data_IF_255760668151
#
_entry.id   IF_255760668151
#
_cell.length_a   1.000
_cell.length_b   1.000
_cell.length_c   1.000
_cell.angle_alpha   90.00
_cell.angle_beta   90.00
_cell.angle_gamma   90.00
#
_symmetry.space_group_name_H-M   'P 1'
#
loop_
_entity.id
_entity.type
_entity.pdbx_description
1 polymer ?
#
# COMPACT_ATOMS: atom_id res chain seq x y z
N UNK A 1 12.63 -16.72 -3.27
CA UNK A 1 12.89 -15.69 -4.60
C UNK A 1 12.76 -14.32 -4.24
N UNK A 2 13.67 -13.55 -3.89
CA UNK A 2 12.73 -12.43 -3.49
C UNK A 2 12.03 -11.44 -4.55
N UNK A 3 10.63 -11.61 -3.90
CA UNK A 3 9.42 -11.61 -4.32
C UNK A 3 9.43 -9.73 -5.16
N UNK A 4 10.36 -9.08 -4.82
CA UNK A 4 10.71 -7.71 -5.04
C UNK A 4 11.61 -7.60 -5.77
N UNK A 5 12.83 -8.44 -6.08
CA UNK A 5 14.14 -8.02 -6.35
C UNK A 5 13.82 -7.36 -7.89
N UNK A 6 14.84 -6.30 -7.90
CA UNK A 6 14.95 -4.95 -9.12
C UNK A 6 15.15 -6.09 -10.71
N UNK A 7 14.41 -6.25 -11.65
CA UNK A 7 14.31 -7.04 -12.45
C UNK A 7 15.62 -6.64 -13.93
N UNK A 8 14.94 -7.53 -14.64
CA UNK A 8 16.90 -6.96 -15.72
C UNK A 8 15.95 -5.99 -16.64
N UNK A 9 15.62 -4.77 -16.57
CA UNK A 9 15.15 -3.55 -17.02
C UNK A 9 15.51 -3.55 -18.28
N UNK A 10 16.66 -4.46 -19.11
CA UNK A 10 16.98 -4.27 -20.54
C UNK A 10 16.74 -5.95 -20.93
N UNK A 11 16.25 -6.84 -20.16
CA UNK A 11 15.82 -7.55 -20.78
C UNK A 11 14.29 -7.62 -21.14
N UNK A 12 13.61 -6.78 -20.04
CA UNK A 12 12.46 -6.42 -19.89
C UNK A 12 12.17 -5.81 -21.45
N UNK A 13 13.08 -4.42 -21.77
CA UNK A 13 12.71 -3.76 -22.77
C UNK A 13 13.05 -4.74 -23.85
N UNK A 14 13.41 -5.58 -24.49
CA UNK A 14 13.43 -6.18 -25.37
C UNK A 14 12.60 -7.27 -25.50
N UNK A 15 12.07 -8.22 -24.06
CA UNK A 15 11.16 -9.04 -23.95
C UNK A 15 9.92 -7.99 -24.60
N UNK A 16 9.35 -7.02 -24.12
CA UNK A 16 8.68 -6.13 -24.35
C UNK A 16 8.20 -5.81 -25.99
N UNK A 17 9.24 -6.01 -27.02
CA UNK A 17 9.22 -5.88 -28.51
C UNK A 17 8.59 -7.20 -28.95
N UNK A 18 9.85 -8.40 -27.90
CA UNK A 18 9.10 -10.02 -28.99
C UNK A 18 7.51 -10.06 -28.42
N UNK A 19 7.52 -9.21 -27.46
CA UNK A 19 5.76 -9.91 -27.07
C UNK A 19 4.95 -9.06 -28.06
N UNK A 20 5.33 -7.82 -28.00
CA UNK A 20 4.36 -7.13 -29.55
C UNK A 20 4.38 -7.99 -30.51
N UNK A 21 5.28 -8.57 -31.01
CA UNK A 21 5.60 -9.47 -32.21
C UNK A 21 4.52 -10.53 -32.06
N UNK A 22 4.26 -10.92 -31.04
CA UNK A 22 3.07 -12.33 -30.96
C UNK A 22 4.37 -12.92 -30.38
N UNK A 23 5.39 -13.40 -29.91
CA UNK A 23 5.78 -13.83 -29.13
C UNK A 23 5.66 -14.39 -27.85
N UNK A 24 5.62 -15.46 -27.17
CA UNK A 24 5.69 -15.90 -25.77
C UNK A 24 6.68 -14.87 -24.87
N UNK A 25 6.04 -14.67 -23.85
CA UNK A 25 7.17 -14.17 -23.00
C UNK A 25 7.83 -15.45 -22.20
N UNK A 26 8.67 -15.47 -21.59
CA UNK A 26 10.11 -16.43 -20.82
C UNK A 26 8.83 -16.34 -19.82
N UNK A 27 8.98 -17.95 -18.75
CA UNK A 27 8.31 -17.67 -17.58
C UNK A 27 8.73 -17.30 -16.24
N UNK A 28 9.81 -17.23 -16.05
CA UNK A 28 10.47 -16.47 -15.23
C UNK A 28 10.44 -15.08 -15.49
N UNK A 29 10.40 -14.33 -16.65
CA UNK A 29 10.75 -13.09 -16.94
C UNK A 29 9.51 -12.02 -15.89
N UNK A 30 8.29 -12.41 -15.50
CA UNK A 30 7.21 -11.57 -15.26
C UNK A 30 6.35 -12.35 -13.99
N UNK A 31 6.37 -11.70 -13.10
CA UNK A 31 5.07 -12.27 -12.55
C UNK A 31 3.67 -11.78 -13.26
N UNK A 32 3.29 -13.53 -12.70
CA UNK A 32 2.03 -13.92 -13.69
C UNK A 32 1.28 -12.90 -14.14
N UNK A 33 0.55 -12.36 -12.88
CA UNK A 33 -0.50 -10.74 -12.77
C UNK A 33 0.49 -9.92 -13.66
N UNK A 34 1.45 -9.90 -13.94
CA UNK A 34 1.80 -8.84 -14.99
C UNK A 34 1.86 -9.37 -16.14
N UNK A 35 2.32 -10.75 -16.37
CA UNK A 35 2.38 -11.12 -17.73
C UNK A 35 0.83 -11.48 -18.30
N UNK A 36 -0.02 -11.44 -17.79
CA UNK A 36 -1.65 -11.52 -17.79
C UNK A 36 -2.16 -9.71 -17.96
N UNK A 37 -1.48 -8.57 -17.87
CA UNK A 37 -1.85 -7.47 -17.44
C UNK A 37 -1.14 -7.25 -19.14
N UNK A 38 0.32 -7.25 -19.21
CA UNK A 38 0.61 -7.09 -20.69
C UNK A 38 -0.17 -7.27 -21.80
N UNK A 39 -0.62 -8.76 -22.05
CA UNK A 39 -1.99 -9.59 -22.46
C UNK A 39 -2.92 -8.42 -23.06
N UNK A 40 -3.44 -7.75 -21.70
CA UNK A 40 -4.76 -7.54 -21.94
C UNK A 40 -4.36 -5.81 -22.67
N UNK A 41 -3.15 -5.07 -22.03
CA UNK A 41 -2.89 -4.14 -22.72
C UNK A 41 -2.19 -3.90 -24.12
N UNK A 42 -1.96 -5.21 -24.53
CA UNK A 42 -2.09 -5.48 -25.84
C UNK A 42 -2.71 -5.47 -27.01
N UNK A 43 -3.77 -6.16 -26.35
CA UNK A 43 -5.38 -6.72 -26.92
C UNK A 43 -6.17 -5.68 -26.82
N UNK A 44 -5.77 -4.14 -26.13
CA UNK A 44 -6.53 -3.46 -25.84
C UNK A 44 -5.91 -2.27 -27.63
N UNK A 45 -4.66 -2.88 -27.98
CA UNK A 45 -4.46 -2.09 -29.49
C UNK A 45 -3.06 -1.47 -28.81
N UNK A 46 -2.86 -0.71 -27.67
CA UNK A 46 -1.63 -0.44 -27.24
C UNK A 46 -0.12 -0.56 -27.59
N UNK A 47 0.56 0.36 -27.76
CA UNK A 47 1.59 0.16 -28.52
C UNK A 47 2.73 0.73 -27.04
N UNK A 48 3.80 -0.35 -27.13
CA UNK A 48 4.74 0.35 -25.94
C UNK A 48 5.39 1.47 -26.16
N UNK A 49 5.75 1.66 -27.09
CA UNK A 49 6.45 3.17 -27.08
C UNK A 49 5.80 4.20 -28.05
N UNK A 50 4.41 4.04 -27.93
CA UNK A 50 3.64 5.19 -28.36
C UNK A 50 3.40 6.03 -26.99
N UNK A 51 3.46 7.65 -27.17
CA UNK A 51 3.06 8.86 -26.40
C UNK A 51 1.74 8.94 -25.70
N UNK A 52 1.67 8.15 -24.89
CA UNK A 52 0.02 7.75 -24.74
C UNK A 52 -0.35 9.01 -23.40
N UNK A 53 0.31 9.22 -22.96
CA UNK A 53 -0.06 10.18 -21.47
C UNK A 53 -0.43 11.58 -22.25
N UNK A 54 0.44 12.10 -23.37
CA UNK A 54 0.14 13.40 -24.36
C UNK A 54 -0.75 13.32 -24.96
N UNK A 55 -1.80 12.29 -25.54
CA UNK A 55 -2.24 11.89 -26.10
C UNK A 55 -4.10 11.99 -24.87
N UNK A 56 -3.83 11.82 -24.05
CA UNK A 56 -5.05 11.76 -23.44
C UNK A 56 -6.06 12.86 -23.50
N UNK A 57 -7.37 12.94 -23.68
CA UNK A 57 -8.04 13.61 -23.70
C UNK A 57 -8.17 14.27 -21.93
N UNK A 58 -9.03 15.36 -21.87
CA UNK A 58 -8.68 16.13 -20.79
C UNK A 58 -10.19 15.87 -19.86
N UNK A 59 -10.72 15.29 -20.69
CA UNK A 59 -12.12 14.05 -19.86
C UNK A 59 -11.52 13.71 -18.33
N UNK A 60 -12.66 14.01 -17.27
CA UNK A 60 -12.52 13.45 -16.20
C UNK A 60 -13.93 12.54 -15.78
N UNK A 61 -13.54 11.73 -15.18
CA UNK A 61 -14.89 11.04 -14.94
C UNK A 61 -15.87 11.85 -13.60
N UNK A 62 -16.80 11.67 -13.82
CA UNK A 62 -17.46 12.35 -12.85
C UNK A 62 -17.56 11.20 -11.10
N UNK A 63 -17.37 11.85 -10.01
CA UNK A 63 -17.46 10.99 -8.74
C UNK A 63 -18.64 10.44 -8.60
N UNK A 64 -19.00 9.62 -8.06
CA UNK A 64 -20.14 8.98 -7.72
C UNK A 64 -20.28 8.96 -6.13
N UNK A 65 -21.55 9.02 -5.65
CA UNK A 65 -21.40 8.83 -4.23
C UNK A 65 -20.63 7.90 -3.26
N UNK A 66 -20.52 7.17 -4.05
CA UNK A 66 -19.49 5.86 -3.26
C UNK A 66 -18.12 5.99 -3.78
N UNK A 67 -17.88 6.93 -4.20
CA UNK A 67 -16.15 7.65 -4.57
C UNK A 67 -16.13 8.60 -3.34
N UNK A 68 -16.85 9.62 -3.42
CA UNK A 68 -16.84 10.15 -2.34
C UNK A 68 -16.49 9.69 -0.62
N UNK A 69 -17.52 8.53 -0.32
CA UNK A 69 -17.39 7.91 0.49
C UNK A 69 -16.05 7.12 1.17
N UNK A 70 -15.64 6.37 -0.14
CA UNK A 70 -14.45 6.00 -0.34
C UNK A 70 -12.81 6.80 -0.16
N UNK A 71 -13.10 7.95 -0.84
CA UNK A 71 -12.32 9.00 -0.52
C UNK A 71 -12.54 9.70 0.37
N UNK A 72 -13.22 10.11 1.38
CA UNK A 72 -13.69 10.46 2.71
C UNK A 72 -12.75 9.25 4.07
N UNK A 73 -12.94 8.06 3.42
CA UNK A 73 -12.39 7.30 4.56
C UNK A 73 -10.83 7.11 3.95
N UNK A 74 -10.27 7.02 2.55
CA UNK A 74 -8.74 6.99 2.49
C UNK A 74 -8.13 8.66 2.72
N UNK A 75 -8.91 9.55 3.12
CA UNK A 75 -8.25 10.61 2.69
C UNK A 75 -7.26 10.95 4.12
N UNK A 76 -7.35 10.46 5.47
CA UNK A 76 -6.81 10.55 6.24
C UNK A 76 -5.25 9.83 6.40
N UNK A 77 -5.43 8.91 5.66
CA UNK A 77 -4.30 7.84 5.26
C UNK A 77 -3.10 8.17 4.10
N UNK A 78 -3.99 9.17 3.31
CA UNK A 78 -3.47 9.77 2.41
C UNK A 78 -2.59 10.96 2.66
N UNK A 79 -3.25 11.29 3.28
CA UNK A 79 -2.65 12.45 3.64
C UNK A 79 -1.17 12.10 5.03
N UNK A 80 -1.57 11.11 6.20
CA UNK A 80 -0.59 10.86 7.03
C UNK A 80 0.19 10.38 6.34
N UNK A 81 0.45 9.52 4.95
CA UNK A 81 1.51 8.89 4.25
C UNK A 81 2.07 10.42 3.38
N UNK A 82 1.35 11.34 2.93
CA UNK A 82 2.13 12.14 2.24
C UNK A 82 2.85 13.48 3.02
N UNK A 83 2.82 13.22 4.09
CA UNK A 83 3.67 13.82 5.29
C UNK A 83 5.28 13.57 5.45
N UNK A 84 4.59 12.25 5.26
CA UNK A 84 6.35 10.70 5.41
C UNK A 84 6.90 10.89 4.22
N UNK A 85 6.41 10.44 3.35
CA UNK A 85 6.73 9.68 2.16
C UNK A 85 6.59 11.01 1.00
N UNK A 86 5.75 11.94 1.11
CA UNK A 86 5.95 13.42 -0.30
C UNK A 86 6.39 13.75 -1.17
N UNK A 87 6.44 14.83 -1.84
CA UNK A 87 7.40 15.17 -2.30
C UNK A 87 7.12 15.59 -4.49
N UNK A 88 8.42 15.87 -4.73
CA UNK A 88 7.85 16.32 -5.95
C UNK A 88 7.78 14.91 -7.11
N UNK A 89 8.55 14.48 -6.86
CA UNK A 89 8.95 12.56 -7.56
C UNK A 89 7.83 11.59 -6.86
N UNK A 90 6.99 11.77 -6.54
CA UNK A 90 5.88 10.98 -5.72
C UNK A 90 4.01 11.56 -5.37
N UNK A 91 3.26 10.61 -5.82
CA UNK A 91 2.15 10.62 -5.90
C UNK A 91 1.46 9.52 -4.78
N UNK A 92 0.22 9.85 -4.38
CA UNK A 92 -0.37 8.95 -3.32
C UNK A 92 -1.53 9.01 -3.83
N UNK A 93 -2.45 8.28 -3.80
CA UNK A 93 -3.57 7.80 -4.40
C UNK A 93 -4.40 6.69 -4.01
N UNK A 94 -5.94 7.08 -4.01
CA UNK A 94 -6.71 6.23 -3.79
C UNK A 94 -7.57 5.98 -5.02
N UNK A 95 -7.66 4.86 -5.99
CA UNK A 95 -8.90 4.63 -7.01
C UNK A 95 -9.73 3.62 -6.66
N UNK A 96 -11.49 4.18 -7.21
CA UNK A 96 -12.36 2.85 -7.13
C UNK A 96 -12.08 1.67 -8.01
N UNK A 97 -13.05 1.04 -7.87
CA UNK A 97 -13.29 -0.13 -8.80
C UNK A 97 -12.93 -0.13 -10.32
N UNK A 98 -13.47 0.77 -10.95
CA UNK A 98 -13.25 1.13 -12.30
C UNK A 98 -11.93 1.46 -12.62
N UNK A 99 -10.79 1.72 -11.47
CA UNK A 99 -9.62 2.55 -11.68
C UNK A 99 -9.66 3.91 -11.68
N UNK A 100 -10.97 4.92 -11.45
CA UNK A 100 -10.86 5.92 -11.74
C UNK A 100 -10.82 6.91 -10.14
N UNK A 101 -9.42 7.54 -9.83
CA UNK A 101 -8.87 8.15 -9.06
C UNK A 101 -9.90 9.05 -8.11
N UNK A 102 -9.82 8.65 -6.91
CA UNK A 102 -11.45 9.57 -5.75
C UNK A 102 -10.76 10.08 -5.25
N UNK A 103 -8.93 9.84 -5.08
CA UNK A 103 -8.41 11.01 -3.82
C UNK A 103 -7.03 10.76 -3.90
N UNK A 104 -6.52 11.93 -3.89
CA UNK A 104 -4.77 12.02 -4.73
C UNK A 104 -4.09 13.25 -3.60
N UNK A 105 -3.07 12.50 -3.55
CA UNK A 105 -1.94 13.62 -2.73
C UNK A 105 -0.67 13.70 -3.57
N UNK A 106 -0.49 14.97 -4.10
CA UNK A 106 0.42 15.35 -4.76
C UNK A 106 1.18 16.95 -4.56
N UNK A 107 2.81 16.79 -5.34
CA UNK A 107 3.11 18.34 -5.35
C UNK A 107 2.52 18.96 -6.32
N UNK A 108 2.51 20.47 -6.21
CA UNK A 108 1.90 21.14 -7.24
C UNK A 108 2.83 21.25 -8.22
N UNK A 109 4.25 21.29 -7.94
CA UNK A 109 4.94 20.89 -9.25
C UNK A 109 6.12 19.35 -9.34
N UNK A 110 4.93 18.68 -8.90
CA UNK A 110 5.16 17.37 -9.94
C UNK A 110 5.99 16.92 -10.90
N UNK A 111 7.10 15.70 -10.67
CA UNK A 111 7.61 15.86 -12.10
C UNK A 111 6.67 15.24 -13.51
N UNK A 112 7.87 15.69 -14.22
CA UNK A 112 6.69 14.67 -15.61
C UNK A 112 6.87 13.39 -15.21
N UNK A 113 6.33 12.15 -15.97
CA UNK A 113 4.24 12.73 -16.32
C UNK A 113 3.72 12.59 -14.71
N UNK A 114 4.30 12.60 -14.26
CA UNK A 114 3.35 12.17 -12.88
C UNK A 114 1.97 13.76 -12.83
N UNK A 115 2.21 14.67 -13.91
CA UNK A 115 0.98 15.50 -13.78
C UNK A 115 -0.69 15.34 -14.24
N UNK A 116 -0.38 14.21 -14.81
CA UNK A 116 -1.32 13.71 -15.75
C UNK A 116 -2.14 12.96 -14.71
N UNK A 117 -1.39 12.21 -13.39
CA UNK A 117 -2.87 12.26 -12.31
C UNK A 117 -3.58 13.21 -11.72
N UNK A 118 -4.75 12.63 -11.43
CA UNK A 118 -5.45 13.69 -10.80
C UNK A 118 -7.11 12.81 -10.46
N UNK A 119 -8.07 13.57 -10.03
CA UNK A 119 -9.01 13.65 -9.23
C UNK A 119 -9.91 13.26 -10.49
N UNK A 120 -10.99 12.36 -10.86
CA UNK A 120 -11.67 11.65 -11.96
C UNK A 120 -10.84 10.87 -13.05
N UNK A 121 -9.45 10.95 -12.83
CA UNK A 121 -8.69 10.15 -14.01
C UNK A 121 -8.88 8.61 -14.10
N UNK A 122 -9.53 8.12 -15.02
CA UNK A 122 -8.95 6.59 -14.91
C UNK A 122 -7.40 5.97 -15.46
N UNK A 123 -7.20 5.44 -14.38
CA UNK A 123 -5.37 4.57 -14.33
C UNK A 123 -6.15 3.00 -14.72
N UNK A 124 -6.14 3.04 -15.94
CA UNK A 124 -6.36 1.24 -16.49
C UNK A 124 -6.03 1.03 -17.46
N UNK A 125 -5.58 -0.82 -17.70
CA UNK A 125 -4.57 -1.05 -18.74
C UNK A 125 -5.08 -0.43 -20.41
N UNK A 126 -6.19 -0.85 -20.52
CA UNK A 126 -7.00 0.01 -22.20
C UNK A 126 -6.70 1.43 -22.10
N UNK A 127 -6.55 1.90 -21.40
CA UNK A 127 -6.04 3.81 -21.30
C UNK A 127 -4.32 4.20 -21.39
N UNK A 128 -3.89 3.15 -20.22
CA UNK A 128 -2.68 3.71 -20.13
C UNK A 128 -1.69 2.32 -19.81
N UNK A 129 -2.43 1.67 -20.45
CA UNK A 129 -1.18 -0.03 -20.37
C UNK A 129 -1.02 -0.08 -18.81
N UNK A 130 0.21 -1.26 -18.84
CA UNK A 130 -0.23 -2.00 -17.24
C UNK A 130 0.22 -0.98 -16.06
N UNK A 131 -0.71 -0.99 -15.17
CA UNK A 131 -0.57 -0.02 -13.77
C UNK A 131 -0.61 -0.98 -12.59
N UNK A 132 -0.13 -0.39 -12.18
CA UNK A 132 -0.41 -1.59 -10.09
C UNK A 132 -1.77 -1.55 -9.48
N UNK A 133 -2.54 0.06 -9.81
CA UNK A 133 -3.91 -0.04 -9.27
C UNK A 133 -4.89 -1.48 -10.42
N UNK A 134 -4.65 -1.27 -11.75
CA UNK A 134 -5.11 -1.61 -12.63
C UNK A 134 -4.75 -3.55 -12.13
N UNK A 135 -3.68 -3.75 -11.85
CA UNK A 135 -3.00 -5.14 -11.67
C UNK A 135 -3.62 -5.73 -10.68
N UNK A 136 -3.96 -4.57 -9.35
CA UNK A 136 -4.42 -5.12 -7.82
C UNK A 136 -5.68 -4.83 -8.20
N UNK A 137 -6.83 -3.81 -9.24
CA UNK A 137 -7.93 -4.32 -9.15
C UNK A 137 -8.59 -5.67 -9.59
N UNK A 138 -7.36 -6.28 -10.82
CA UNK A 138 -7.70 -7.26 -11.52
C UNK A 138 -7.36 -8.63 -10.52
N UNK A 139 -6.51 -8.63 -9.68
CA UNK A 139 -6.07 -9.98 -9.05
C UNK A 139 -6.11 -10.19 -6.86
N UNK A 140 -6.78 -8.57 -7.26
CA UNK A 140 -7.30 -8.97 -5.47
C UNK A 140 -5.92 -8.80 -4.24
N UNK A 141 -4.88 -8.20 -5.02
CA UNK A 141 -3.41 -8.83 -4.00
C UNK A 141 -2.52 -7.26 -4.72
N UNK A 142 -1.34 -7.35 -3.69
CA UNK A 142 -0.42 -6.46 -3.46
C UNK A 142 -0.16 -6.61 -5.04
N UNK A 143 0.36 -5.16 -5.63
CA UNK A 143 0.92 -5.27 -7.15
C UNK A 143 2.77 -4.21 -6.87
N UNK A 144 3.61 -4.79 -7.09
CA UNK A 144 4.60 -3.66 -7.04
C UNK A 144 5.13 -4.16 -9.30
N UNK A 145 5.28 -2.54 -9.41
CA UNK A 145 5.79 -2.69 -10.51
C UNK A 145 7.07 -1.75 -10.63
N UNK A 146 7.54 -1.83 -11.28
CA UNK A 146 8.87 -1.63 -11.59
C UNK A 146 9.81 -1.35 -12.85
N UNK A 147 9.93 0.25 -13.24
CA UNK A 147 10.68 0.57 -14.50
C UNK A 147 9.61 0.15 -15.57
N UNK A 148 10.59 -1.46 -16.37
CA UNK A 148 10.27 -2.09 -17.80
C UNK A 148 8.98 -3.05 -17.28
N UNK A 149 8.47 -3.25 -16.39
CA UNK A 149 7.24 -3.79 -16.13
C UNK A 149 6.16 -3.39 -16.51
N UNK A 150 5.97 -2.13 -16.58
CA UNK A 150 5.33 -1.44 -16.94
C UNK A 150 5.21 -1.37 -18.64
N UNK A 151 3.85 -1.98 -19.53
CA UNK A 151 3.57 -1.69 -20.29
C UNK A 151 4.38 -0.72 -21.24
N UNK A 152 4.07 0.28 -21.03
CA UNK A 152 4.20 1.61 -21.79
C UNK A 152 5.49 2.17 -21.61
N UNK A 153 6.74 2.29 -22.07
CA UNK A 153 7.64 2.72 -22.47
C UNK A 153 7.95 3.81 -21.82
N UNK A 154 6.76 4.93 -21.80
CA UNK A 154 7.10 6.34 -20.99
C UNK A 154 7.12 6.03 -19.54
N UNK A 155 6.82 5.02 -19.07
CA UNK A 155 6.78 4.66 -17.54
C UNK A 155 8.32 3.75 -17.11
N UNK A 156 9.03 3.99 -18.05
CA UNK A 156 10.51 3.18 -17.66
C UNK A 156 11.13 3.34 -16.33
N UNK A 157 11.00 5.02 -15.93
CA UNK A 157 11.61 5.26 -15.05
C UNK A 157 10.84 5.01 -13.34
N UNK A 158 9.77 4.91 -13.61
CA UNK A 158 8.56 4.37 -13.03
C UNK A 158 8.41 3.44 -11.66
N UNK A 159 8.60 3.69 -10.46
CA UNK A 159 7.76 2.45 -9.70
C UNK A 159 6.32 2.62 -8.79
N UNK A 160 5.60 1.82 -9.01
CA UNK A 160 4.06 2.00 -8.43
C UNK A 160 4.32 0.63 -7.33
N UNK A 161 3.48 1.15 -6.48
CA UNK A 161 3.08 0.03 -5.54
C UNK A 161 1.74 0.04 -5.04
N UNK A 162 0.93 -0.90 -5.09
CA UNK A 162 -0.68 -0.70 -5.12
C UNK A 162 -0.97 -1.62 -4.07
N UNK A 163 -1.98 -1.55 -3.63
CA UNK A 163 -2.79 -2.72 -2.67
C UNK A 163 -4.05 -2.54 -2.61
N UNK A 164 -4.89 -3.64 -2.37
CA UNK A 164 -6.38 -3.58 -2.29
C UNK A 164 -7.16 -3.39 -0.91
N UNK A 165 -7.99 -2.23 -1.61
CA UNK A 165 -9.05 -1.78 -0.34
C UNK A 165 -10.29 -2.35 -0.55
N UNK A 166 -10.81 -3.38 0.63
CA UNK A 166 -11.66 -3.90 0.75
C UNK A 166 -12.96 -3.55 1.54
N UNK A 167 -14.65 -3.81 1.49
CA UNK A 167 -15.20 -3.11 2.14
C UNK A 167 -15.82 -4.42 3.08
N UNK A 168 -17.21 -3.73 3.44
CA UNK A 168 -17.25 -4.25 4.76
C UNK A 168 -17.96 -5.67 4.53
N UNK A 169 -18.25 -6.15 3.63
CA UNK A 169 -18.96 -7.16 3.30
C UNK A 169 -17.71 -8.26 2.35
N UNK A 170 -16.37 -7.94 2.07
CA UNK A 170 -15.25 -8.30 1.83
C UNK A 170 -14.99 -8.43 0.10
N UNK A 171 -15.78 -7.53 0.02
CA UNK A 171 -15.89 -6.84 -1.58
C UNK A 171 -14.77 -6.28 -1.77
N UNK A 172 -14.20 -6.18 -2.82
CA UNK A 172 -13.05 -4.95 -3.30
C UNK A 172 -14.02 -4.03 -3.42
N UNK A 173 -13.16 -2.67 -3.56
CA UNK A 173 -13.56 -1.15 -3.07
C UNK A 173 -13.02 -0.54 -4.05
N UNK A 174 -11.64 -0.98 -4.00
CA UNK A 174 -10.77 0.00 -5.22
C UNK A 174 -9.54 -0.27 -4.47
N UNK A 175 -8.46 0.45 -4.83
CA UNK A 175 -6.69 0.41 -4.76
C UNK A 175 -6.12 1.45 -4.14
N UNK A 176 -5.58 1.38 -3.49
CA UNK A 176 -4.69 2.65 -2.51
C UNK A 176 -3.06 2.46 -3.37
N UNK A 177 -2.70 3.66 -3.84
CA UNK A 177 -0.98 3.61 -4.81
C UNK A 177 -0.61 4.75 -4.28
N UNK A 178 1.21 4.02 -4.05
CA UNK A 178 2.06 4.77 -4.88
C UNK A 178 2.58 5.30 -5.71
N UNK A 179 3.05 5.96 -6.54
CA UNK A 179 3.31 5.80 -7.85
C UNK A 179 4.38 7.09 -7.50
N UNK A 180 5.82 6.92 -8.20
CA UNK A 180 7.20 8.06 -8.44
C UNK A 180 7.87 7.49 -9.57
N UNK A 181 8.72 8.47 -9.26
CA UNK A 181 10.29 8.16 -9.94
C UNK A 181 11.52 8.18 -9.38
N UNK A 182 12.30 7.42 -9.76
CA UNK A 182 13.43 7.07 -9.40
C UNK A 182 13.19 5.50 -7.85
N UNK A 183 14.03 5.56 -6.79
CA UNK A 183 14.38 3.97 -6.25
C UNK A 183 14.16 4.70 -4.57
N UNK A 184 13.20 3.52 -4.17
CA UNK A 184 12.84 3.46 -3.16
C UNK A 184 12.49 1.90 -2.08
N UNK A 185 12.98 1.73 -1.01
CA UNK A 185 12.48 0.46 -0.24
C UNK A 185 11.00 0.13 -0.82
N UNK A 186 10.76 -0.46 -1.66
CA UNK A 186 9.84 -1.06 -2.01
C UNK A 186 8.69 -1.76 -1.33
N UNK A 187 9.83 -2.85 -0.30
CA UNK A 187 8.96 -3.76 0.74
C UNK A 187 8.65 -2.33 2.10
N UNK A 188 9.30 -1.53 2.47
CA UNK A 188 8.73 -0.58 3.34
C UNK A 188 7.87 0.55 2.92
N UNK A 189 7.74 0.57 1.49
CA UNK A 189 6.70 1.70 1.23
C UNK A 189 5.18 0.43 0.87
N UNK A 190 5.25 -0.64 1.02
CA UNK A 190 3.90 -2.04 0.75
C UNK A 190 4.02 -2.22 1.98
N UNK A 191 4.51 -2.04 3.02
CA UNK A 191 4.40 -2.43 4.53
C UNK A 191 3.31 -1.20 5.12
N UNK A 192 3.80 0.18 4.69
CA UNK A 192 3.39 1.25 4.60
C UNK A 192 1.64 1.63 3.87
N UNK A 193 1.42 1.16 3.08
CA UNK A 193 0.19 0.63 2.12
C UNK A 193 -0.27 -0.05 3.05
N UNK A 194 -0.18 -1.56 3.09
CA UNK A 194 -1.02 -2.16 3.48
C UNK A 194 -1.21 -1.79 5.02
N UNK A 195 -0.81 -1.33 6.18
CA UNK A 195 -0.82 -0.48 7.27
C UNK A 195 -2.06 0.66 7.04
N UNK A 196 -2.10 1.80 6.16
CA UNK A 196 -3.21 2.02 5.64
C UNK A 196 -4.07 1.95 4.82
N UNK A 197 -4.36 0.76 4.22
CA UNK A 197 -5.19 0.33 3.56
C UNK A 197 -6.15 -0.39 4.89
N UNK A 198 -5.56 -1.41 5.40
CA UNK A 198 -6.27 -1.90 7.01
C UNK A 198 -6.71 -0.64 7.85
N UNK A 199 -6.64 0.62 8.26
CA UNK A 199 -6.86 1.82 8.56
C UNK A 199 -8.05 2.15 7.81
N UNK A 200 -8.22 2.47 6.58
CA UNK A 200 -9.09 2.85 5.53
C UNK A 200 -10.33 1.90 6.08
N UNK A 201 -10.23 0.63 5.59
CA UNK A 201 -11.26 -0.77 5.90
C UNK A 201 -11.86 -0.24 7.12
N UNK A 202 -11.09 -0.32 8.29
CA UNK A 202 -11.70 -0.24 9.84
C UNK A 202 -12.57 1.31 9.67
N UNK A 203 -12.27 2.08 9.50
CA UNK A 203 -13.16 3.51 9.72
C UNK A 203 -14.21 3.50 8.31
N UNK A 204 -14.46 2.58 7.32
CA UNK A 204 -15.99 1.84 7.03
C UNK A 204 -16.79 1.80 7.81
N UNK A 205 -16.80 0.65 9.21
CA UNK A 205 -17.35 0.17 10.35
C UNK A 205 -18.16 1.75 10.96
N UNK A 206 -17.45 2.65 10.99
CA UNK A 206 -17.79 3.97 11.63
C UNK A 206 -18.82 4.58 11.00
N UNK A 207 -19.58 4.25 9.78
CA UNK A 207 -20.54 4.50 9.33
C UNK A 207 -21.92 3.41 8.58
N UNK A 208 -21.55 2.15 9.68
CA UNK A 208 -22.34 0.90 10.30
C UNK A 208 -23.80 1.76 10.79
N UNK A 209 -24.82 1.11 10.03
CA UNK A 209 -25.92 1.68 11.26
C UNK A 209 -26.48 0.53 12.18
N UNK A 210 -26.65 1.82 13.16
CA UNK A 210 -27.11 0.88 14.92
C UNK A 210 -26.81 -0.59 14.96
N UNK A 211 -25.43 -0.89 14.46
CA UNK A 211 -24.70 -1.96 14.67
C UNK A 211 -24.28 -2.04 16.32
N UNK A 212 -23.56 -3.80 16.74
CA UNK A 212 -22.54 -3.57 18.08
C UNK A 212 -20.97 -3.78 17.09
N UNK A 213 -20.81 -3.70 17.38
CA UNK A 213 -19.35 -3.76 16.52
C UNK A 213 -18.24 -4.58 17.81
N UNK A 214 -18.17 -5.57 17.98
CA UNK A 214 -17.45 -6.63 18.44
C UNK A 214 -15.58 -6.65 17.43
N UNK A 215 -14.91 -5.77 18.58
CA UNK A 215 -13.24 -6.13 18.16
C UNK A 215 -12.27 -7.17 18.66
N UNK A 216 -11.63 -8.03 18.14
CA UNK A 216 -11.27 -8.98 18.07
C UNK A 216 -9.50 -9.46 17.89
N UNK A 217 -8.75 -9.63 18.99
CA UNK A 217 -7.94 -10.06 18.60
C UNK A 217 -6.81 -11.04 19.63
N UNK A 218 -5.79 -12.20 19.29
CA UNK A 218 -4.88 -12.31 19.89
C UNK A 218 -4.08 -12.02 20.34
N UNK A 219 -3.89 -10.89 20.51
CA UNK A 219 -3.07 -9.68 21.73
C UNK A 219 -4.04 -8.34 21.95
N UNK A 220 -4.56 -8.16 22.82
CA UNK A 220 -5.11 -7.05 23.36
C UNK A 220 -4.56 -5.69 23.51
N UNK A 221 -3.15 -5.29 23.06
CA UNK A 221 -2.27 -4.60 22.68
C UNK A 221 -2.54 -3.69 21.34
N UNK A 222 -3.02 -4.73 20.48
CA UNK A 222 -3.55 -4.33 19.61
C UNK A 222 -5.17 -4.04 19.10
N UNK A 223 -5.85 -3.99 19.77
CA UNK A 223 -6.86 -3.08 20.05
C UNK A 223 -6.54 -1.54 19.40
N UNK A 224 -7.58 -1.12 19.06
CA UNK A 224 -7.82 0.73 18.36
C UNK A 224 -6.63 0.71 17.62
N UNK A 225 -6.18 -0.46 16.70
CA UNK A 225 -5.23 -0.38 15.97
C UNK A 225 -5.49 -1.09 14.09
N UNK A 226 -5.10 -0.50 12.97
CA UNK A 226 -5.55 -1.12 11.87
C UNK A 226 -5.40 -2.95 11.95
N UNK A 227 -4.52 -3.37 12.81
CA UNK A 227 -4.43 -4.65 13.15
C UNK A 227 -5.42 -5.29 13.58
N UNK A 228 -6.41 -4.66 14.21
CA UNK A 228 -7.60 -5.34 15.34
C UNK A 228 -8.63 -6.00 13.52
N UNK A 229 -9.18 -6.99 14.45
CA UNK A 229 -10.12 -7.79 13.60
C UNK A 229 -11.63 -6.68 14.23
N UNK A 230 -12.71 -6.31 13.21
CA UNK A 230 -14.38 -5.28 13.54
C UNK A 230 -15.04 -6.50 12.54
N UNK A 231 -16.13 -7.18 13.69
CA UNK A 231 -17.48 -7.46 13.41
C UNK A 231 -18.25 -6.74 13.96
N UNK A 232 -19.28 -6.21 12.59
CA UNK A 232 -20.43 -5.79 13.08
C UNK A 232 -21.41 -6.41 13.06
N UNK A 233 -22.52 -6.63 14.14
CA UNK A 233 -23.99 -7.92 14.21
C UNK A 233 -25.39 -7.17 14.67
N UNK A 234 -25.91 -7.88 14.01
CA UNK A 234 -27.52 -7.00 14.33
C UNK A 234 -27.66 -7.98 15.92
N UNK A 235 -29.17 -7.08 15.86
CA UNK A 235 -30.00 -7.39 17.39
C UNK A 235 -30.36 -8.87 18.06
N UNK A 236 -29.81 -9.79 17.01
CA UNK A 236 -30.09 -11.10 16.60
C UNK A 236 -28.82 -12.15 16.86
N UNK A 237 -27.43 -11.18 16.68
CA UNK A 237 -26.22 -11.71 17.03
C UNK A 237 -25.91 -12.72 15.38
N UNK A 238 -26.43 -12.03 14.27
CA UNK A 238 -26.24 -12.40 13.04
C UNK A 238 -24.66 -11.25 12.31
N UNK A 239 -23.92 -11.76 11.50
CA UNK A 239 -22.64 -10.90 11.20
C UNK A 239 -23.45 -10.52 10.20
N UNK A 240 -23.21 -8.98 10.34
CA UNK A 240 -23.39 -8.06 8.94
C UNK A 240 -22.52 -7.64 8.39
N UNK A 241 -21.50 -7.27 8.92
CA UNK A 241 -19.82 -7.11 8.34
C UNK A 241 -18.66 -7.86 9.26
N UNK A 242 -17.65 -8.25 8.79
CA UNK A 242 -16.82 -8.18 9.10
C UNK A 242 -15.14 -8.24 7.92
N UNK A 243 -14.12 -7.27 9.09
CA UNK A 243 -13.35 -7.01 8.21
C UNK A 243 -12.05 -8.27 7.69
N UNK A 244 -11.15 -8.11 7.09
CA UNK A 244 -9.95 -8.97 6.66
C UNK A 244 -8.80 -9.55 8.01
N UNK A 245 -9.35 -8.71 8.48
CA UNK A 245 -8.85 -9.54 10.25
C UNK A 245 -9.56 -10.37 10.55
N UNK A 246 -10.46 -9.76 10.80
CA UNK A 246 -11.81 -10.74 12.05
C UNK A 246 -12.18 -11.93 10.93
N UNK A 247 -12.33 -11.81 9.66
CA UNK A 247 -12.63 -13.07 8.75
C UNK A 247 -11.07 -14.10 8.84
N UNK A 248 -10.13 -13.58 9.01
CA UNK A 248 -8.94 -14.44 9.17
C UNK A 248 -9.20 -15.11 10.63
N UNK A 249 -9.13 -14.53 11.98
CA UNK A 249 -9.35 -14.97 13.01
C UNK A 249 -10.20 -15.95 12.78
N UNK A 250 -11.62 -15.86 12.46
CA UNK A 250 -12.30 -16.87 12.69
C UNK A 250 -12.16 -17.38 11.21
N UNK A 251 -11.55 -17.70 10.57
CA UNK A 251 -11.55 -18.63 9.69
C UNK A 251 -12.36 -18.74 8.27
N UNK A 252 -12.76 -17.74 8.24
CA UNK A 252 -14.23 -16.79 7.46
C UNK A 252 -13.64 -16.04 6.27
N UNK A 253 -12.48 -16.25 5.88
CA UNK A 253 -11.67 -15.73 4.99
C UNK A 253 -12.60 -16.26 3.16
N UNK A 254 -12.99 -17.03 2.90
CA UNK A 254 -13.79 -17.12 1.74
C UNK A 254 -15.50 -17.31 1.69
N UNK A 255 -15.82 -17.29 2.99
CA UNK A 255 -17.31 -17.60 3.45
C UNK A 255 -18.16 -16.13 3.14
N UNK A 256 -19.48 -16.53 2.85
CA UNK A 256 -20.26 -15.36 2.45
C UNK A 256 -20.60 -15.23 3.99
N UNK A 257 -20.93 -13.97 4.87
CA UNK A 257 -21.29 -13.57 6.19
C UNK A 257 -22.74 -13.56 5.94
N UNK A 258 -23.47 -13.59 5.29
CA UNK A 258 -25.33 -14.03 5.45
C UNK A 258 -25.35 -15.07 6.12
N UNK A 259 -26.02 -14.71 7.02
CA UNK A 259 -26.58 -16.09 7.77
C UNK A 259 -26.08 -16.54 8.58
N UNK A 260 -24.60 -16.50 8.49
CA UNK A 260 -23.82 -16.61 10.07
C UNK A 260 -24.02 -16.12 10.79
N UNK A 261 -24.11 -17.19 12.03
CA UNK A 261 -24.16 -16.53 13.32
C UNK A 261 -22.79 -16.40 14.52
N UNK A 262 -22.94 -15.40 15.14
CA UNK A 262 -21.31 -15.47 15.96
C UNK A 262 -21.33 -16.63 16.41
N UNK A 263 -22.68 -17.10 17.74
CA UNK A 263 -22.59 -18.11 18.66
C UNK A 263 -22.30 -19.67 18.16
N UNK A 264 -22.44 -19.60 16.74
CA UNK A 264 -21.93 -20.70 15.90
C UNK A 264 -20.20 -20.89 16.09
N UNK A 265 -19.39 -19.89 15.98
CA UNK A 265 -18.27 -19.71 16.17
C UNK A 265 -17.72 -19.75 18.00
N UNK A 266 -18.13 -20.34 18.70
CA UNK A 266 -18.04 -19.90 19.87
C UNK A 266 -18.52 -21.39 20.72
N UNK A 267 -17.60 -21.83 21.95
CA UNK A 267 -17.97 -22.46 22.82
C UNK A 267 -19.02 -21.79 23.61
N UNK A 268 -18.74 -20.72 24.30
CA UNK A 268 -19.19 -19.91 25.53
C UNK A 268 -20.95 -18.83 24.71
N UNK A 269 -21.60 -18.91 25.46
CA UNK A 269 -22.94 -18.12 25.33
C UNK A 269 -22.21 -16.38 25.07
N UNK A 270 -22.70 -15.67 23.98
CA UNK A 270 -21.85 -14.28 23.50
C UNK A 270 -22.66 -13.25 24.42
N UNK A 271 -24.06 -13.72 24.86
CA UNK A 271 -24.71 -12.36 25.64
C UNK A 271 -24.02 -12.08 26.60
N UNK A 272 -23.53 -12.51 27.41
CA UNK A 272 -22.29 -12.31 28.59
C UNK A 272 -21.23 -10.99 27.67
N UNK A 273 -20.77 -11.10 26.88
CA UNK A 273 -19.83 -10.51 26.39
C UNK A 273 -20.33 -9.21 25.36
N UNK A 274 -21.68 -9.32 24.64
CA UNK A 274 -22.23 -7.72 24.31
C UNK A 274 -22.40 -6.84 25.46
N UNK A 275 -22.58 -7.25 26.37
CA UNK A 275 -22.80 -6.08 27.64
C UNK A 275 -21.22 -5.35 28.37
N UNK A 276 -20.02 -6.19 28.09
CA UNK A 276 -18.94 -6.30 28.43
C UNK A 276 -17.74 -5.00 27.49
N UNK A 277 -17.78 -3.43 27.92
CA UNK A 277 -16.63 -2.91 27.45
C UNK A 277 -14.99 -3.39 27.54
N UNK A 278 -14.94 -4.20 28.56
CA UNK A 278 -13.82 -4.55 28.81
C UNK A 278 -13.37 -5.79 27.52
N UNK A 279 -12.07 -6.39 27.42
CA UNK A 279 -11.52 -7.09 26.36
C UNK A 279 -11.63 -8.56 27.47
N UNK A 280 -12.16 -9.25 27.08
CA UNK A 280 -12.77 -10.99 27.31
C UNK A 280 -12.06 -11.71 26.87
N UNK A 281 -11.04 -12.54 27.49
CA UNK A 281 -10.24 -14.02 26.67
C UNK A 281 -11.60 -15.07 26.41
N UNK A 282 -11.81 -15.49 25.43
CA UNK A 282 -12.94 -16.47 24.93
C UNK A 282 -12.26 -17.34 24.21
N UNK A 283 -12.38 -18.51 24.12
CA UNK A 283 -12.35 -19.86 22.86
C UNK A 283 -13.58 -19.96 22.19
N UNK A 284 -12.26 -19.94 20.85
CA UNK A 284 -13.09 -20.64 20.01
C UNK A 284 -13.38 -22.49 19.63
N UNK A 285 -14.16 -22.34 18.81
CA UNK A 285 -14.64 -23.68 18.74
C UNK A 285 -13.79 -24.94 17.97
N UNK A 286 -12.36 -24.50 17.18
CA UNK A 286 -11.24 -25.03 17.25
C UNK A 286 -10.52 -24.84 18.79
N UNK A 287 -10.58 -24.61 19.68
CA UNK A 287 -9.98 -24.46 20.84
C UNK A 287 -9.02 -23.19 20.97
N UNK A 288 -8.31 -22.23 19.91
CA UNK A 288 -8.20 -21.44 19.82
C UNK A 288 -8.56 -20.40 20.82
N UNK A 289 -7.89 -18.90 21.37
CA UNK A 289 -8.14 -18.21 22.07
C UNK A 289 -8.53 -16.59 21.25
N UNK A 290 -9.36 -15.95 21.72
CA UNK A 290 -9.48 -14.35 21.02
C UNK A 290 -9.80 -13.34 22.30
N UNK A 291 -8.97 -12.34 22.46
CA UNK A 291 -9.84 -11.28 23.39
C UNK A 291 -10.85 -10.67 22.27
N UNK A 292 -11.93 -10.34 22.90
CA UNK A 292 -12.84 -9.50 22.11
C UNK A 292 -13.30 -8.67 23.57
N UNK A 293 -14.07 -7.38 22.52
CA UNK A 293 -14.14 -5.95 23.16
C UNK A 293 -15.53 -5.70 22.84
N UNK A 294 -16.46 -5.34 23.17
CA UNK A 294 -17.72 -4.65 22.58
C UNK A 294 -17.30 -3.52 22.76
N UNK A 295 -17.68 -2.26 21.76
CA UNK A 295 -17.59 -1.30 21.54
C UNK A 295 -18.99 -1.07 21.18
N UNK A 296 -20.02 -1.22 21.92
CA UNK A 296 -21.57 -0.42 21.83
C UNK A 296 -21.14 1.20 21.20
N UNK A 297 -21.53 1.61 19.52
CA UNK A 297 -21.37 2.40 19.15
C UNK A 297 -21.73 3.68 20.59
N UNK A 298 -21.16 4.81 20.46
CA UNK A 298 -21.54 5.80 21.61
C UNK A 298 -22.37 6.43 20.65
N UNK A 299 -23.50 6.96 21.21
CA UNK A 299 -24.35 7.88 20.62
C UNK A 299 -23.68 8.72 20.15
N UNK A 300 -23.70 9.72 18.58
CA UNK A 300 -22.96 11.11 18.06
C UNK A 300 -23.13 12.25 19.25
N UNK A 301 -24.15 12.31 19.93
CA UNK A 301 -23.98 12.80 21.64
C UNK A 301 -21.93 13.21 22.07
N UNK A 302 -21.52 11.92 22.41
CA UNK A 302 -20.40 11.59 22.90
C UNK A 302 -19.04 12.34 22.09
N UNK A 303 -19.18 12.85 21.14
CA UNK A 303 -17.72 12.92 20.34
C UNK A 303 -18.15 14.33 20.24
N UNK A 304 -19.14 15.46 20.83
CA UNK A 304 -19.21 17.04 20.94
C UNK A 304 -18.28 17.26 22.11
N UNK A 305 -17.65 16.37 23.16
CA UNK A 305 -16.90 16.93 24.49
C UNK A 305 -15.62 16.92 24.71
N UNK A 306 -15.30 16.15 23.25
CA UNK A 306 -13.35 15.95 22.87
C UNK A 306 -12.95 17.04 22.43
N UNK A 307 -13.31 18.26 22.09
CA UNK A 307 -12.95 19.38 21.06
C UNK A 307 -12.79 20.59 21.89
N UNK A 308 -13.80 20.00 22.75
CA UNK A 308 -14.40 21.72 24.16
C UNK A 308 -13.30 22.44 24.70
N UNK A 309 -12.18 21.36 25.17
CA UNK A 309 -11.04 21.58 26.08
C UNK A 309 -9.27 21.92 25.55
N UNK A 310 -9.14 22.43 24.50
CA UNK A 310 -8.10 22.92 23.83
C UNK A 310 -8.00 24.38 23.19
N UNK A 311 -8.63 24.88 24.18
CA UNK A 311 -8.40 26.46 24.03
C UNK A 311 -8.17 27.59 25.52
N UNK A 312 -7.24 27.34 26.53
CA UNK A 312 -6.99 28.76 27.01
C UNK A 312 -5.84 28.61 27.78
N UNK A 313 -4.76 29.04 27.29
CA UNK A 313 -3.49 28.95 28.42
C UNK A 313 -2.21 29.60 27.59
N UNK A 314 -2.54 31.18 27.45
CA UNK A 314 -1.82 32.27 27.20
C UNK A 314 -0.49 32.47 27.59
N UNK A 315 0.70 31.43 26.60
CA UNK A 315 2.43 31.70 27.54
C UNK A 315 2.84 33.12 27.12
N UNK A 316 2.62 33.68 28.76
CA UNK A 316 3.41 35.23 29.15
C UNK A 316 4.80 34.62 28.79
N UNK A 317 5.55 35.55 27.84
CA UNK A 317 7.25 35.59 28.28
C UNK A 317 7.55 35.93 29.37
N UNK A 318 8.66 35.89 30.12
CA UNK A 318 9.05 36.74 31.07
C UNK A 318 10.07 37.48 30.55
N UNK A 319 10.39 38.64 30.96
CA UNK A 319 11.36 39.44 30.99
C UNK A 319 12.81 39.28 31.11
N UNK A 320 13.49 39.65 30.51
CA UNK A 320 14.89 39.74 31.25
C UNK A 320 15.52 41.36 31.30
N UNK A 321 16.01 41.87 32.01
CA UNK A 321 16.72 42.28 32.61
C UNK A 321 17.97 43.14 31.62
N UNK A 322 18.17 44.14 31.58
CA UNK A 322 19.38 45.55 30.88
C UNK A 322 20.14 45.48 32.60
N UNK A 323 21.28 45.78 32.19
CA UNK A 323 22.13 46.63 31.76
C UNK A 323 23.59 46.31 31.45
N UNK A 324 24.57 47.65 31.55
CA UNK A 324 24.72 48.69 31.03
C UNK A 324 25.72 48.92 30.05
N UNK A 325 25.36 50.05 29.44
CA UNK A 325 26.28 50.82 27.97
C UNK A 325 27.97 50.95 28.49
N UNK A 326 28.68 51.13 27.88
CA UNK A 326 30.23 51.71 27.28
C UNK A 326 31.21 50.89 27.42
N UNK A 327 32.07 51.82 26.30
CA UNK A 327 32.19 51.36 25.01
C UNK A 327 34.29 50.99 25.01
N UNK A 328 34.44 50.50 23.42
CA UNK A 328 35.91 51.09 23.06
C UNK A 328 36.25 50.26 21.41
N UNK A 329 36.26 50.90 20.67
CA UNK A 329 36.73 50.62 19.16
C UNK A 329 37.64 50.42 18.73
N UNK A 330 37.62 49.49 17.80
CA UNK A 330 38.64 49.32 16.89
C UNK A 330 38.22 48.73 15.64
N UNK A 331 38.03 49.52 14.49
CA UNK A 331 38.25 49.81 13.36
C UNK A 331 38.97 47.85 12.69
N UNK A 332 37.98 47.80 11.36
CA UNK A 332 39.01 47.21 9.63
C UNK A 332 40.36 46.01 10.10
N UNK A 333 39.97 45.03 9.27
CA UNK A 333 40.38 45.16 7.60
C UNK A 333 39.33 44.00 7.28
N UNK A 334 39.05 43.95 5.99
CA UNK A 334 38.98 43.10 4.97
C UNK A 334 40.22 42.94 4.19
N UNK A 335 40.77 41.36 3.13
CA UNK A 335 41.10 41.06 2.58
C UNK A 335 40.24 39.56 1.83
N UNK A 336 40.46 40.08 0.62
CA UNK A 336 40.55 39.19 -0.36
C UNK A 336 41.31 37.67 -0.70
N UNK A 337 40.71 36.77 -1.36
CA UNK A 337 41.10 35.60 -1.76
C UNK A 337 42.16 36.08 -3.30
N UNK A 338 42.95 34.67 -3.23
CA UNK A 338 42.58 33.19 -3.15
C UNK A 338 43.64 31.94 -2.91
N UNK A 339 43.72 31.55 -3.12
CA UNK A 339 44.87 30.11 -3.90
C UNK A 339 44.11 28.71 -4.19
N UNK A 340 44.71 28.82 -4.93
CA UNK A 340 44.72 27.68 -6.42
C UNK A 340 45.67 26.17 -5.99
N UNK A 341 45.89 25.08 -6.33
CA UNK A 341 46.21 23.72 -6.13
C UNK A 341 45.44 22.46 -5.28
N UNK A 342 45.50 21.28 -5.52
CA UNK A 342 45.56 20.43 -7.27
C UNK A 342 45.08 18.88 -6.79
N UNK A 343 44.70 18.35 -7.70
CA UNK A 343 44.21 16.83 -7.62
C UNK A 343 45.30 16.51 -6.96
N UNK A 344 44.33 14.79 -6.13
CA UNK A 344 45.25 13.73 -6.09
C UNK A 344 44.75 12.64 -7.33
N UNK A 345 45.85 12.32 -7.77
CA UNK A 345 45.96 10.96 -8.14
C UNK A 345 45.40 9.59 -8.19
N UNK A 346 44.76 9.19 -9.06
CA UNK A 346 44.25 7.58 -8.74
C UNK A 346 45.67 6.61 -8.72
N UNK A 347 45.35 5.84 -7.67
CA UNK A 347 46.11 4.83 -7.51
C UNK A 347 45.60 3.43 -8.10
N UNK A 348 45.88 2.62 -8.91
CA UNK A 348 45.47 1.94 -9.62
C UNK A 348 46.04 0.11 -9.02
N UNK A 349 45.67 -0.43 -7.85
CA UNK A 349 46.80 -1.34 -7.28
C UNK A 349 46.16 -2.73 -8.56
N UNK A 350 47.03 -3.04 -9.03
CA UNK A 350 47.19 -4.41 -9.83
C UNK A 350 48.69 -5.67 -9.35
N UNK A 351 48.00 -6.81 -9.55
CA UNK A 351 48.73 -8.09 -9.04
C UNK A 351 48.26 -8.68 -7.67
N UNK A 352 48.50 -9.52 -7.50
CA UNK A 352 49.11 -10.99 -7.71
C UNK A 352 48.00 -12.20 -8.31
N UNK A 353 48.25 -13.08 -9.17
CA UNK A 353 47.69 -14.69 -9.24
C UNK A 353 48.81 -15.14 -8.91
N UNK A 354 48.18 -16.34 -7.64
CA UNK A 354 48.02 -17.38 -7.75
C UNK A 354 47.05 -18.66 -6.90
N UNK A 355 46.25 -19.07 -7.48
CA UNK A 355 46.66 -20.56 -8.29
C UNK A 355 46.70 -22.08 -6.99
N UNK A 356 45.44 -22.53 -6.72
CA UNK A 356 45.53 -23.34 -5.91
C UNK A 356 44.46 -24.44 -6.49
N UNK A 357 44.83 -26.11 -6.54
CA UNK A 357 44.35 -26.64 -7.23
C UNK A 357 42.82 -27.53 -6.98
N UNK A 358 42.11 -28.47 -8.16
CA UNK A 358 40.88 -29.36 -8.29
C UNK A 358 41.18 -30.09 -7.21
N UNK A 359 39.95 -30.14 -6.11
CA UNK A 359 40.04 -31.70 -5.15
C UNK A 359 38.22 -32.09 -5.86
N UNK A 360 38.25 -33.10 -6.65
CA UNK A 360 37.11 -33.89 -7.11
C UNK A 360 36.72 -34.89 -5.50
N UNK A 361 35.45 -34.77 -6.01
CA UNK A 361 34.80 -35.65 -5.08
C UNK A 361 33.94 -36.29 -6.06
N UNK A 362 33.62 -37.93 -5.56
CA UNK A 362 32.86 -39.03 -6.47
C UNK A 362 31.12 -38.58 -7.02
N UNK A 363 30.71 -38.49 -7.78
CA UNK A 363 29.55 -39.45 -7.69
C UNK A 363 29.57 -40.95 -7.96
N UNK A 364 28.46 -41.58 -7.06
CA UNK A 364 27.87 -43.30 -6.88
C UNK A 364 26.87 -42.74 -6.26
N UNK A 365 25.61 -43.19 -7.14
CA UNK A 365 25.18 -44.39 -7.54
C UNK A 365 24.10 -44.05 -7.86
N UNK A 366 23.21 -44.93 -9.66
CA UNK A 366 22.06 -44.86 -9.96
C UNK A 366 21.64 -46.50 -9.24
N UNK A 367 20.01 -46.66 -9.50
CA UNK A 367 19.70 -47.92 -9.85
C UNK A 367 18.23 -47.54 -10.41
N UNK A 368 17.18 -48.06 -10.89
CA UNK A 368 16.23 -48.05 -11.63
C UNK A 368 14.61 -48.67 -11.81
N UNK A 369 14.00 -48.13 -12.72
CA UNK A 369 12.54 -49.18 -12.32
C UNK A 369 11.90 -48.62 -11.59
N UNK A 370 10.30 -48.28 -11.89
CA UNK A 370 9.51 -48.97 -13.25
C UNK A 370 8.54 -48.20 -13.42
N UNK A 371 8.18 -48.24 -15.10
CA UNK A 371 6.83 -48.01 -15.49
C UNK A 371 5.30 -48.94 -15.30
N UNK A 372 4.24 -47.96 -14.85
CA UNK A 372 2.99 -48.78 -15.52
C UNK A 372 1.77 -47.71 -15.64
N UNK A 373 1.07 -47.61 -16.25
CA UNK A 373 0.22 -46.76 -16.21
C UNK A 373 -0.86 -47.76 -16.66
N UNK A 374 -2.37 -47.52 -15.97
CA UNK A 374 -3.78 -47.81 -16.07
C UNK A 374 -4.35 -46.20 -16.23
N UNK A 375 -5.21 -45.73 -16.61
CA UNK A 375 -6.62 -46.46 -17.99
C UNK A 375 -6.81 -44.62 -18.58
#
# INVERSE_FOLDING_TARGET
MDTYAVPDQQRLYRARQQFLDGKPLPEDLLPASIARSWARSRDAGLLPWQPRLSQLDDQLHMLMPEDHLLARHASPEIERLWQVLGGKAWTIFCVNTEGVIVRIAKDQNNLPPLQYLQVGRRVHEPEIGTTAPSCTLMEGKPIVLLGNQHYLNEFERFFCVSVPLWGTQGELIGALDITGIGNRPVHSVLDQLNYAAMAVENRLYDDLPKTNILHLQHDPRLFDTPFEGLIALDSQGCIQAANRTARRLLGLDNQPLKGLRLDERFDTNLKTIIDNPTPELIRLADGSQLYIRNQSQRSAASLKLSTASASSGAVKTPDRLAPPSGPTQASFVSLNRPARLSKPTFLFCSRVKRGLERRSLPAAFMTPAALMPLL
#
